data_IF_551557906260
#
_entry.id   IF_551557906260
#
_cell.length_a   1.000
_cell.length_b   1.000
_cell.length_c   1.000
_cell.angle_alpha   90.00
_cell.angle_beta   90.00
_cell.angle_gamma   90.00
#
_symmetry.space_group_name_H-M   'P 1'
#
loop_
_entity.id
_entity.type
_entity.pdbx_description
1 polymer ?
#
# COMPACT_ATOMS: atom_id res chain seq x y z
N UNK A 1 9.37 21.35 -5.98
CA UNK A 1 9.36 20.78 -5.14
C UNK A 1 8.71 19.45 -5.60
N UNK A 2 8.19 19.28 -6.75
CA UNK A 2 7.62 17.89 -7.79
C UNK A 2 8.91 17.09 -8.40
N UNK A 3 9.77 17.62 -8.59
CA UNK A 3 10.85 17.01 -9.38
C UNK A 3 11.42 16.00 -8.80
N UNK A 4 11.46 15.56 -7.74
CA UNK A 4 12.01 14.34 -7.05
C UNK A 4 11.00 13.47 -6.53
N UNK A 5 9.55 13.68 -6.94
CA UNK A 5 8.75 12.66 -7.00
C UNK A 5 9.03 11.27 -8.11
N UNK A 6 9.16 9.66 -7.21
CA UNK A 6 9.08 8.92 -7.98
C UNK A 6 7.76 8.54 -8.76
N UNK A 7 7.67 8.02 -9.87
CA UNK A 7 6.27 7.06 -10.46
C UNK A 7 5.67 6.50 -9.99
N UNK A 8 6.23 5.86 -8.44
CA UNK A 8 5.46 4.86 -7.63
C UNK A 8 4.28 6.40 -6.78
N UNK A 9 5.09 7.47 -6.56
CA UNK A 9 4.32 8.63 -5.70
C UNK A 9 3.10 9.45 -5.83
N UNK A 10 3.22 9.15 -7.41
CA UNK A 10 2.27 9.86 -8.78
C UNK A 10 1.45 8.71 -8.75
N UNK A 11 1.63 7.35 -8.60
CA UNK A 11 0.94 6.57 -8.80
C UNK A 11 -0.38 6.71 -7.39
N UNK A 12 0.07 6.37 -6.25
CA UNK A 12 -0.39 6.23 -5.14
C UNK A 12 -1.06 7.88 -4.49
N UNK A 13 -0.68 9.27 -5.15
CA UNK A 13 -1.18 10.25 -5.27
C UNK A 13 -2.46 9.77 -6.15
N UNK A 14 -2.92 9.38 -7.29
CA UNK A 14 -3.68 9.27 -8.25
C UNK A 14 -4.57 8.81 -7.70
N UNK A 15 -4.01 7.60 -7.12
CA UNK A 15 -5.30 6.48 -5.98
C UNK A 15 -5.88 6.89 -5.10
N UNK A 16 -4.91 7.89 -3.88
CA UNK A 16 -5.60 8.86 -3.12
C UNK A 16 -7.01 9.86 -3.53
N UNK A 17 -6.31 10.31 -4.68
CA UNK A 17 -7.95 11.48 -5.22
C UNK A 17 -8.66 10.92 -5.68
N UNK A 18 -8.52 9.15 -6.41
CA UNK A 18 -9.80 8.44 -7.03
C UNK A 18 -10.36 8.01 -5.76
N UNK A 19 -10.08 7.44 -4.94
CA UNK A 19 -10.20 7.06 -3.36
C UNK A 19 -11.30 8.15 -2.81
N UNK A 20 -11.20 8.96 -2.73
CA UNK A 20 -11.27 10.62 -2.01
C UNK A 20 -12.88 10.97 -2.88
N UNK A 21 -12.53 10.60 -4.19
CA UNK A 21 -13.58 10.75 -5.25
C UNK A 21 -15.26 9.56 -5.66
N UNK A 22 -14.45 8.50 -5.13
CA UNK A 22 -15.69 7.25 -4.99
C UNK A 22 -15.87 7.63 -3.31
N UNK A 23 -15.56 7.66 -2.47
CA UNK A 23 -16.13 7.95 -0.99
C UNK A 23 -17.13 9.51 -1.35
N UNK A 24 -16.88 10.13 -1.93
CA UNK A 24 -17.62 11.54 -1.92
C UNK A 24 -19.00 11.55 -2.86
N UNK A 25 -18.81 10.39 -3.76
CA UNK A 25 -19.98 9.14 -4.31
C UNK A 25 -20.09 10.80 -5.49
N UNK A 26 -18.77 10.62 -6.08
CA UNK A 26 -18.38 11.00 -7.59
C UNK A 26 -18.70 10.11 -8.48
N UNK A 27 -19.32 10.63 -9.90
CA UNK A 27 -19.47 9.71 -10.98
C UNK A 27 -18.28 8.46 -11.21
N UNK A 28 -19.02 7.19 -11.13
CA UNK A 28 -18.71 5.90 -11.23
C UNK A 28 -17.36 5.47 -10.11
N UNK A 29 -17.93 5.88 -9.11
CA UNK A 29 -17.70 5.19 -7.61
C UNK A 29 -15.90 5.14 -7.62
N UNK A 30 -16.28 3.75 -6.47
CA UNK A 30 -14.45 3.07 -6.96
C UNK A 30 -14.07 2.62 -8.28
N UNK A 31 -15.13 2.10 -9.07
CA UNK A 31 -14.30 1.40 -10.43
C UNK A 31 -13.21 2.26 -10.85
N UNK A 32 -12.75 3.60 -11.14
CA UNK A 32 -11.89 4.45 -11.30
C UNK A 32 -10.75 4.19 -10.64
N UNK A 33 -10.88 4.18 -9.41
CA UNK A 33 -9.54 3.47 -8.63
C UNK A 33 -9.11 2.56 -8.62
N UNK A 34 -10.37 0.92 -8.73
CA UNK A 34 -9.75 -0.15 -8.66
C UNK A 34 -8.96 -0.23 -10.24
N UNK A 35 -9.56 0.30 -11.52
CA UNK A 35 -9.10 0.62 -12.91
C UNK A 35 -7.52 0.61 -12.46
N UNK A 36 -7.33 1.94 -11.96
CA UNK A 36 -5.61 2.33 -11.23
C UNK A 36 -4.90 1.23 -11.18
N UNK A 37 -5.67 1.16 -9.73
CA UNK A 37 -4.81 0.21 -9.15
C UNK A 37 -4.09 -1.47 -9.74
N UNK A 38 -5.20 -1.67 -10.70
CA UNK A 38 -4.99 -2.78 -11.35
C UNK A 38 -4.16 -2.88 -12.42
N UNK A 39 -3.67 -1.25 -13.38
CA UNK A 39 -3.21 -0.49 -14.44
C UNK A 39 -1.85 -0.50 -13.72
N UNK A 40 -1.47 -0.20 -12.06
CA UNK A 40 -0.49 -0.11 -11.30
C UNK A 40 0.20 -1.87 -11.03
N UNK A 41 -0.56 -2.44 -10.73
CA UNK A 41 -0.24 -4.46 -10.20
C UNK A 41 0.53 -4.57 -11.96
N UNK A 42 -0.33 -4.59 -12.91
CA UNK A 42 0.36 -4.95 -14.05
C UNK A 42 1.45 -4.66 -14.21
N UNK A 43 1.64 -3.20 -14.41
CA UNK A 43 2.72 -2.71 -14.41
C UNK A 43 4.17 -3.04 -13.58
N UNK A 44 3.90 -3.21 -12.21
CA UNK A 44 4.46 -3.95 -11.66
C UNK A 44 5.14 -5.49 -11.77
N UNK A 45 3.99 -5.85 -11.73
CA UNK A 45 4.35 -7.36 -12.27
C UNK A 45 5.15 -7.88 -13.77
N UNK A 46 5.23 -6.74 -14.55
CA UNK A 46 5.97 -6.62 -15.72
C UNK A 46 7.66 -6.05 -15.42
N UNK A 47 7.20 -4.83 -14.70
CA UNK A 47 8.68 -4.46 -14.34
C UNK A 47 9.93 -5.43 -13.08
N UNK A 48 8.83 -6.05 -12.45
CA UNK A 48 9.59 -6.50 -11.32
C UNK A 48 9.99 -8.20 -11.81
N UNK A 49 9.46 -8.57 -12.41
CA UNK A 49 9.35 -10.12 -12.94
C UNK A 49 9.27 -10.85 -12.29
N UNK A 50 8.77 -10.80 -10.88
CA UNK A 50 8.94 -11.83 -9.40
C UNK A 50 7.63 -11.18 -8.79
N UNK A 51 6.53 -12.39 -9.11
CA UNK A 51 5.46 -12.19 -8.46
C UNK A 51 5.44 -12.11 -7.22
N UNK A 52 6.27 -12.52 -6.34
CA UNK A 52 6.28 -12.29 -4.86
C UNK A 52 6.98 -11.03 -4.51
N UNK A 53 7.56 -10.09 -5.28
CA UNK A 53 8.38 -9.23 -4.82
C UNK A 53 7.20 -7.99 -4.29
N UNK A 54 8.15 -7.62 -3.38
CA UNK A 54 7.33 -6.68 -1.81
C UNK A 54 6.69 -5.14 -2.76
N UNK A 55 6.94 -4.91 -3.75
CA UNK A 55 5.76 -3.90 -4.62
C UNK A 55 4.90 -4.04 -5.12
N UNK A 56 4.86 -5.72 -5.42
CA UNK A 56 3.88 -6.22 -5.98
C UNK A 56 2.50 -6.76 -5.11
N UNK A 57 3.35 -7.00 -3.70
CA UNK A 57 2.66 -7.58 -2.90
C UNK A 57 1.69 -6.44 -2.37
N UNK A 58 1.97 -5.25 -1.89
CA UNK A 58 1.81 -4.36 -1.59
C UNK A 58 0.29 -3.61 -2.02
N UNK A 59 0.72 -3.62 -3.74
CA UNK A 59 -0.30 -3.62 -5.00
C UNK A 59 -1.36 -4.68 -4.69
N UNK A 60 -1.18 -5.78 -4.65
CA UNK A 60 -2.51 -6.97 -4.51
C UNK A 60 -3.19 -7.06 -3.03
N UNK A 61 -2.76 -6.26 -2.49
CA UNK A 61 -3.26 -6.10 -1.08
C UNK A 61 -4.13 -5.03 -1.04
N UNK A 62 -3.95 -3.88 -1.28
CA UNK A 62 -4.43 -3.04 -1.69
C UNK A 62 -5.82 -2.97 -2.63
N UNK A 63 -5.43 -3.21 -3.72
CA UNK A 63 -6.16 -3.95 -4.85
C UNK A 63 -7.55 -4.69 -4.10
N UNK A 64 -6.94 -6.23 -3.65
CA UNK A 64 -8.01 -7.02 -2.68
C UNK A 64 -9.05 -5.93 -1.85
N UNK A 65 -8.46 -5.35 -0.98
CA UNK A 65 -9.00 -4.41 0.41
C UNK A 65 -10.12 -3.71 -0.47
N UNK A 66 -9.91 -3.27 -1.74
CA UNK A 66 -10.38 -2.46 -2.41
C UNK A 66 -12.19 -2.98 -2.93
N UNK A 67 -11.55 -4.47 -3.57
CA UNK A 67 -12.42 -5.54 -3.82
C UNK A 67 -13.38 -5.79 -2.76
N UNK A 68 -12.99 -6.16 -1.41
CA UNK A 68 -13.26 -6.54 -0.41
C UNK A 68 -14.15 -5.30 0.07
N UNK A 69 -14.37 -4.55 0.13
CA UNK A 69 -14.94 -2.97 0.67
C UNK A 69 -16.05 -2.55 -0.44
N UNK A 70 -16.06 -3.43 -1.72
CA UNK A 70 -17.46 -3.60 -2.28
C UNK A 70 -18.87 -4.12 -1.79
N UNK A 71 -18.60 -5.07 -0.73
CA UNK A 71 -19.37 -5.38 0.34
C UNK A 71 -19.84 -4.52 0.98
N UNK A 72 -21.41 -4.11 1.25
CA UNK A 72 -21.54 -3.22 2.06
C UNK A 72 -21.28 -3.01 3.44
N UNK A 73 -21.00 -4.29 4.13
CA UNK A 73 -20.81 -4.51 5.50
C UNK A 73 -19.54 -3.68 5.85
N UNK A 74 -18.77 -4.14 4.46
CA UNK A 74 -16.86 -3.69 4.60
C UNK A 74 -16.51 -2.60 4.20
N UNK A 75 -17.85 -1.87 3.70
CA UNK A 75 -17.76 -0.42 3.41
C UNK A 75 -16.45 0.39 3.89
N UNK A 76 -16.22 0.17 5.62
CA UNK A 76 -15.67 1.16 5.97
C UNK A 76 -14.10 0.83 5.68
N UNK A 77 -13.71 -0.32 5.13
CA UNK A 77 -12.74 -0.14 4.95
C UNK A 77 -12.18 0.75 3.52
N UNK A 78 -12.51 1.50 2.83
CA UNK A 78 -12.26 2.54 2.10
C UNK A 78 -12.02 3.86 2.77
N UNK A 79 -12.18 3.69 4.72
CA UNK A 79 -11.86 4.94 5.24
C UNK A 79 -10.69 4.26 5.78
N UNK A 80 -10.50 3.12 5.91
CA UNK A 80 -9.05 2.60 6.57
C UNK A 80 -7.80 2.59 5.27
N UNK A 81 -8.22 2.59 3.88
CA UNK A 81 -7.41 2.74 2.85
C UNK A 81 -7.30 4.17 2.40
N UNK A 82 -7.69 4.95 2.93
CA UNK A 82 -7.98 6.33 2.28
C UNK A 82 -6.89 7.18 3.65
N UNK A 83 -6.83 6.87 4.33
CA UNK A 83 -6.26 6.91 5.93
C UNK A 83 -4.92 6.07 4.97
N UNK A 84 -4.64 5.11 4.99
CA UNK A 84 -3.37 4.86 4.95
C UNK A 84 -2.66 5.37 3.58
N UNK A 85 -3.24 5.25 2.79
CA UNK A 85 -2.95 6.48 1.66
C UNK A 85 -2.57 7.09 1.79
N UNK A 86 -3.30 8.41 2.37
CA UNK A 86 -3.40 9.37 2.35
C UNK A 86 -2.00 9.61 3.24
N UNK A 87 -1.41 9.07 4.63
CA UNK A 87 -0.57 8.97 5.22
C UNK A 87 0.91 8.65 4.22
N UNK A 88 0.91 7.30 3.71
CA UNK A 88 1.71 7.07 2.64
C UNK A 88 2.14 8.54 1.93
N UNK A 89 0.79 8.95 0.82
CA UNK A 89 1.75 10.38 -0.05
C UNK A 89 2.21 11.19 0.80
N UNK A 90 2.05 11.62 1.98
CA UNK A 90 1.85 12.73 3.07
C UNK A 90 3.43 12.81 3.59
N UNK A 91 3.45 11.57 4.26
CA UNK A 91 4.13 11.48 5.66
C UNK A 91 5.35 9.82 5.37
N UNK A 92 4.93 9.70 3.69
CA UNK A 92 5.99 8.32 3.40
C UNK A 92 5.43 6.88 4.70
N UNK A 93 4.24 6.92 5.37
CA UNK A 93 4.02 5.78 6.30
C UNK A 93 2.86 4.84 5.35
N UNK A 94 3.14 3.89 5.05
CA UNK A 94 2.11 2.83 4.71
C UNK A 94 2.13 1.27 5.64
N UNK A 95 0.78 1.52 6.43
CA UNK A 95 0.22 0.50 7.12
C UNK A 95 0.00 -0.80 6.53
N UNK A 96 -0.15 -0.59 5.20
CA UNK A 96 -0.24 -2.11 4.79
C UNK A 96 0.46 -2.63 4.11
N UNK A 97 2.02 -2.12 4.27
CA UNK A 97 3.14 -2.24 3.77
C UNK A 97 3.54 -3.07 5.09
N UNK A 98 3.83 -2.62 6.23
CA UNK A 98 3.97 -3.02 7.56
C UNK A 98 3.50 -4.40 7.72
N UNK A 99 2.22 -4.11 7.68
CA UNK A 99 1.50 -5.71 7.74
C UNK A 99 1.46 -6.43 7.02
N UNK A 100 2.60 -6.30 5.68
CA UNK A 100 2.55 -7.13 4.53
C UNK A 100 4.24 -8.01 5.42
N UNK A 101 4.95 -6.96 5.27
CA UNK A 101 6.53 -6.83 5.98
C UNK A 101 6.35 -8.54 7.03
N UNK A 102 4.74 -8.32 8.03
CA UNK A 102 5.10 -9.83 9.26
C UNK A 102 4.61 -10.54 8.62
N UNK A 103 4.09 -11.11 7.53
CA UNK A 103 3.78 -12.20 7.14
C UNK A 103 5.04 -13.10 6.94
N UNK A 104 4.69 -14.75 7.00
CA UNK A 104 5.82 -15.84 7.01
C UNK A 104 6.77 -15.58 6.15
N UNK A 105 6.50 -15.10 4.99
CA UNK A 105 7.41 -15.11 3.39
C UNK A 105 8.19 -14.13 3.74
N UNK A 106 8.03 -13.23 4.26
CA UNK A 106 8.64 -11.87 4.30
C UNK A 106 9.66 -11.44 5.64
N UNK A 107 9.46 -12.84 6.37
CA UNK A 107 10.36 -12.44 7.20
C UNK A 107 11.67 -13.59 7.73
N UNK A 108 12.58 -13.15 8.28
CA UNK A 108 13.55 -13.91 8.42
C UNK A 108 13.40 -14.68 9.93
N UNK A 109 12.87 -13.78 10.68
CA UNK A 109 13.08 -13.89 12.51
C UNK A 109 10.99 -14.22 12.64
N UNK A 110 11.07 -15.69 13.50
CA UNK A 110 9.75 -15.33 14.42
C UNK A 110 9.36 -14.21 14.54
N UNK A 111 7.82 -14.20 14.70
CA UNK A 111 7.15 -13.31 14.66
C UNK A 111 6.92 -13.10 16.37
N UNK A 112 7.36 -11.73 17.07
CA UNK A 112 7.22 -11.27 18.06
C UNK A 112 6.69 -9.92 18.56
N UNK A 113 6.66 -9.47 19.72
CA UNK A 113 5.88 -8.43 20.16
C UNK A 113 7.03 -7.64 19.82
N UNK A 114 8.22 -7.65 20.11
CA UNK A 114 9.31 -6.91 19.45
C UNK A 114 9.60 -6.58 18.36
N UNK A 115 9.22 -7.63 17.55
CA UNK A 115 9.14 -7.35 15.70
C UNK A 115 8.09 -6.35 15.24
N UNK A 116 6.74 -7.04 16.18
CA UNK A 116 5.63 -5.96 15.88
C UNK A 116 6.02 -4.56 16.31
N UNK A 117 6.16 -4.27 17.56
CA UNK A 117 6.87 -2.62 18.12
C UNK A 117 7.30 -2.16 16.79
N UNK A 118 8.72 -2.93 16.42
CA UNK A 118 10.09 -2.17 15.84
C UNK A 118 9.45 -1.97 14.77
N UNK A 119 8.34 -3.02 13.74
CA UNK A 119 7.49 -2.63 12.38
C UNK A 119 6.77 -1.51 12.14
N UNK A 120 5.78 -0.97 13.75
CA UNK A 120 4.96 -0.34 13.63
C UNK A 120 5.34 1.01 14.33
N UNK A 121 7.03 0.91 14.75
CA UNK A 121 7.43 2.21 15.52
C UNK A 121 8.56 3.06 14.74
N UNK A 122 8.65 1.67 13.62
CA UNK A 122 10.17 2.79 12.37
C UNK A 122 10.12 3.67 11.79
N UNK A 123 10.62 4.50 11.77
CA UNK A 123 10.40 5.93 10.63
C UNK A 123 9.67 5.51 9.46
N UNK A 124 9.42 6.51 8.59
CA UNK A 124 9.27 6.49 7.02
C UNK A 124 10.89 6.38 6.40
N UNK A 125 10.79 4.85 5.28
CA UNK A 125 12.19 4.96 5.20
C UNK A 125 12.18 5.48 3.48
N UNK A 126 13.18 5.81 3.23
CA UNK A 126 13.34 5.97 1.04
C UNK A 126 13.24 4.70 0.63
N UNK A 127 13.59 3.21 1.04
CA UNK A 127 13.89 2.06 0.56
C UNK A 127 12.58 1.72 1.29
N UNK A 128 12.23 0.05 0.85
CA UNK A 128 11.42 -0.61 0.89
C UNK A 128 11.11 -0.90 2.68
N UNK A 129 9.85 -1.27 3.34
CA UNK A 129 10.37 -1.36 4.86
C UNK A 129 10.57 -2.98 5.44
N UNK A 130 10.41 -3.99 4.25
CA UNK A 130 11.51 -4.82 4.34
C UNK A 130 13.02 -5.09 4.51
N UNK A 131 13.89 -3.62 3.46
CA UNK A 131 14.93 -4.01 3.25
C UNK A 131 15.19 -3.28 4.83
N UNK A 132 14.52 -2.00 5.15
CA UNK A 132 15.41 -1.59 6.44
C UNK A 132 14.98 -2.48 7.42
N UNK A 133 13.96 -3.06 7.83
CA UNK A 133 14.37 -4.51 8.51
C UNK A 133 15.20 -6.08 9.08
N UNK A 134 15.61 -5.53 7.32
CA UNK A 134 16.85 -6.50 7.34
C UNK A 134 18.26 -5.91 7.31
N UNK A 135 18.29 -5.07 7.36
CA UNK A 135 19.91 -3.83 7.52
C UNK A 135 20.27 -4.35 9.03
N UNK A 136 19.15 -3.81 9.94
CA UNK A 136 19.28 -3.81 11.37
C UNK A 136 18.99 -4.93 12.25
N UNK A 137 20.44 -5.34 12.48
CA UNK A 137 20.31 -6.82 13.68
C UNK A 137 19.09 -6.51 14.61
#
# INVERSE_FOLDING_TARGET
>A
MLRDKTLDWWYWLATDVLLINGLAGGPGGFVPVIALTVVQLVHYLLRERAPGAFPVQVRTGYLLLLLVGQWPSLAFIYWIQLAGTTAMVTVGYCPLARMLSLLPWNRTRPFSLALLRRTFLMPPTRSSVLQALAREP
#
